data_IF_324057928139
#
_entry.id   IF_324057928139
#
_cell.length_a   1.000
_cell.length_b   1.000
_cell.length_c   1.000
_cell.angle_alpha   90.00
_cell.angle_beta   90.00
_cell.angle_gamma   90.00
#
_symmetry.space_group_name_H-M   'P 1'
#
loop_
_entity.id
_entity.type
_entity.pdbx_description
1 polymer ?
#
# COMPACT_ATOMS: atom_id res chain seq x y z
N UNK A 1 -7.26 -13.80 26.93
CA UNK A 1 -6.79 -14.32 25.89
C UNK A 1 -7.94 -13.29 24.90
N UNK A 2 -9.15 -13.87 25.03
CA UNK A 2 -10.37 -13.09 23.91
C UNK A 2 -10.13 -11.74 23.30
N UNK A 3 -10.15 -10.79 24.57
CA UNK A 3 -10.23 -9.68 23.97
C UNK A 3 -8.95 -9.38 23.78
N UNK A 4 -7.56 -9.72 24.06
CA UNK A 4 -7.05 -9.38 23.56
C UNK A 4 -6.01 -10.03 21.46
N UNK A 5 -6.69 -10.88 21.51
CA UNK A 5 -7.11 -11.72 19.89
C UNK A 5 -8.05 -10.88 19.12
N UNK A 6 -9.43 -10.32 19.56
CA UNK A 6 -10.05 -9.53 19.30
C UNK A 6 -10.02 -8.19 19.15
N UNK A 7 -9.18 -7.77 19.73
CA UNK A 7 -8.21 -6.21 19.24
C UNK A 7 -6.96 -6.36 18.43
N UNK A 8 -6.38 -7.59 18.39
CA UNK A 8 -5.42 -8.00 17.18
C UNK A 8 -6.45 -7.54 15.94
N UNK A 9 -7.09 -8.40 15.95
CA UNK A 9 -7.87 -8.91 14.57
C UNK A 9 -8.82 -7.38 14.15
N UNK A 10 -9.05 -6.71 14.98
CA UNK A 10 -9.57 -5.99 14.66
C UNK A 10 -8.77 -4.57 14.02
N UNK A 11 -7.66 -4.48 14.64
CA UNK A 11 -6.30 -3.71 14.02
C UNK A 11 -5.61 -4.18 12.88
N UNK A 12 -5.59 -5.22 12.84
CA UNK A 12 -4.72 -6.06 11.52
C UNK A 12 -5.43 -6.14 10.31
N UNK A 13 -7.08 -6.52 10.68
CA UNK A 13 -7.91 -7.28 9.60
C UNK A 13 -7.62 -6.28 8.61
N UNK A 14 -8.25 -4.88 8.53
CA UNK A 14 -8.02 -4.10 7.97
C UNK A 14 -6.95 -3.43 7.33
N UNK A 15 -6.01 -3.53 7.73
CA UNK A 15 -4.25 -2.88 8.02
C UNK A 15 -4.08 -3.89 6.70
N UNK A 16 -4.00 -5.26 7.10
CA UNK A 16 -3.66 -6.46 5.98
C UNK A 16 -4.44 -6.62 4.38
N UNK A 17 -5.94 -6.32 5.10
CA UNK A 17 -6.16 -6.55 3.98
C UNK A 17 -5.77 -5.33 2.58
N UNK A 18 -6.02 -4.13 3.32
CA UNK A 18 -5.22 -3.05 2.31
C UNK A 18 -3.76 -3.45 1.85
N UNK A 19 -3.11 -3.79 2.35
CA UNK A 19 -2.05 -4.68 1.45
C UNK A 19 -2.26 -5.41 0.65
N UNK A 20 -3.10 -6.72 0.33
CA UNK A 20 -3.60 -7.15 -0.35
C UNK A 20 -4.48 -6.89 -1.28
N UNK A 21 -5.06 -5.93 -1.21
CA UNK A 21 -5.91 -5.01 -2.14
C UNK A 21 -4.63 -4.44 -2.99
N UNK A 22 -3.82 -2.86 -2.48
CA UNK A 22 -2.90 -2.27 -3.03
C UNK A 22 -1.79 -3.41 -3.67
N UNK A 23 -1.55 -4.52 -3.55
CA UNK A 23 -0.42 -5.03 -4.26
C UNK A 23 -1.32 -5.67 -5.70
N UNK A 24 -2.42 -6.27 -5.55
CA UNK A 24 -3.14 -6.59 -6.39
C UNK A 24 -2.96 -5.32 -7.79
N UNK A 25 -3.15 -4.08 -7.55
CA UNK A 25 -3.18 -3.61 -8.06
C UNK A 25 -2.14 -2.55 -8.69
N UNK A 26 -1.27 -3.11 -7.61
CA UNK A 26 0.28 -2.17 -7.96
C UNK A 26 1.05 -3.42 -9.14
N UNK A 27 0.57 -4.32 -8.96
CA UNK A 27 1.21 -5.56 -10.15
C UNK A 27 0.05 -4.96 -11.16
N UNK A 28 -0.75 -4.71 -11.40
CA UNK A 28 -1.45 -4.05 -12.60
C UNK A 28 -0.75 -3.09 -13.52
N UNK A 29 -0.40 -2.30 -12.51
CA UNK A 29 0.22 -0.80 -12.86
C UNK A 29 1.97 -1.81 -13.45
N UNK A 30 2.44 -2.37 -12.91
CA UNK A 30 3.35 -2.93 -12.89
C UNK A 30 3.91 -3.64 -15.19
N UNK A 31 3.14 -4.21 -14.46
CA UNK A 31 3.10 -5.11 -16.05
C UNK A 31 1.37 -4.32 -17.37
N UNK A 32 0.94 -3.57 -16.63
CA UNK A 32 0.42 -2.64 -17.90
C UNK A 32 1.28 -1.98 -18.81
N UNK A 33 0.56 -2.60 -20.30
CA UNK A 33 0.95 -2.39 -21.82
C UNK A 33 0.16 -0.64 -22.41
N UNK A 34 1.02 -0.71 -23.41
CA UNK A 34 0.71 -0.11 -24.40
C UNK A 34 0.65 1.38 -23.97
N UNK A 35 0.27 2.52 -24.64
CA UNK A 35 -0.43 3.86 -23.99
C UNK A 35 -0.33 3.82 -22.66
N UNK A 36 -0.90 2.69 -21.41
CA UNK A 36 -0.67 2.52 -20.05
C UNK A 36 0.64 2.50 -19.70
N UNK A 37 1.82 1.64 -20.27
CA UNK A 37 3.16 1.75 -20.08
C UNK A 37 3.26 3.00 -20.07
N UNK A 38 3.05 3.91 -21.23
CA UNK A 38 4.08 5.27 -21.55
C UNK A 38 3.71 6.13 -20.44
N UNK A 39 1.82 5.93 -20.15
CA UNK A 39 2.00 6.98 -18.83
C UNK A 39 2.46 6.70 -17.63
N UNK A 40 2.62 5.40 -17.07
CA UNK A 40 3.24 4.58 -16.01
C UNK A 40 4.54 5.62 -15.98
N UNK A 41 5.43 5.23 -16.97
CA UNK A 41 7.20 5.49 -17.16
C UNK A 41 6.93 7.22 -16.82
N UNK A 42 6.01 7.96 -17.58
CA UNK A 42 6.18 9.33 -16.90
C UNK A 42 5.62 9.71 -15.58
N UNK A 43 4.54 9.17 -15.20
CA UNK A 43 4.47 9.19 -13.74
C UNK A 43 5.38 8.76 -12.75
N UNK A 44 6.59 7.45 -13.05
CA UNK A 44 7.48 7.04 -12.24
C UNK A 44 8.46 7.96 -12.23
N UNK A 45 8.64 8.81 -13.70
CA UNK A 45 10.03 9.51 -13.84
C UNK A 45 9.82 10.79 -12.78
N UNK A 46 8.61 11.54 -12.87
CA UNK A 46 8.25 12.41 -11.28
C UNK A 46 8.20 12.43 -10.05
N UNK A 47 8.65 10.94 -10.11
CA UNK A 47 8.66 11.05 -8.23
C UNK A 47 10.49 11.17 -8.22
N UNK A 48 10.45 12.08 -7.30
CA UNK A 48 11.83 12.36 -6.32
C UNK A 48 12.25 10.97 -5.61
N UNK A 49 13.82 10.80 -5.56
CA UNK A 49 14.08 9.81 -4.66
C UNK A 49 13.99 9.96 -2.92
N UNK A 50 13.76 11.31 -2.51
CA UNK A 50 13.03 11.48 -1.61
C UNK A 50 11.42 11.23 -1.03
N UNK A 51 10.76 11.05 -2.55
CA UNK A 51 8.95 11.00 -2.16
C UNK A 51 8.95 9.78 -1.83
N UNK A 52 8.58 9.97 -0.31
CA UNK A 52 8.31 8.65 0.56
C UNK A 52 6.20 8.16 0.28
N UNK A 53 5.91 9.52 -0.12
CA UNK A 53 4.22 9.96 0.20
C UNK A 53 3.65 8.60 -0.50
N UNK A 54 3.72 7.90 -1.54
CA UNK A 54 3.32 6.67 -1.68
C UNK A 54 3.74 5.23 -1.18
N UNK A 55 4.99 5.37 -0.69
CA UNK A 55 4.57 4.65 0.75
C UNK A 55 4.78 4.35 2.09
N UNK A 56 4.33 5.61 2.51
CA UNK A 56 4.29 6.14 4.10
C UNK A 56 3.19 5.09 4.54
N UNK A 57 2.14 4.95 4.16
CA UNK A 57 0.88 3.91 4.48
C UNK A 57 1.46 2.59 4.67
N UNK A 58 2.20 2.42 4.29
CA UNK A 58 3.29 0.78 4.31
C UNK A 58 4.03 0.82 5.10
N UNK A 59 5.03 1.59 5.34
CA UNK A 59 6.16 1.66 5.94
C UNK A 59 5.94 2.50 7.11
N UNK A 60 5.48 3.66 6.81
CA UNK A 60 5.41 4.47 8.43
C UNK A 60 3.85 4.71 9.15
N UNK A 61 3.35 3.32 8.93
CA UNK A 61 2.01 3.16 9.29
C UNK A 61 2.85 1.90 10.62
N UNK A 62 1.76 3.23 11.99
CA UNK A 62 1.72 2.67 13.24
C UNK A 62 0.44 2.28 13.53
N UNK A 63 0.35 1.09 14.70
CA UNK A 63 -1.43 1.01 14.98
C UNK A 63 -1.47 1.70 15.88
N UNK A 64 -2.99 2.02 15.51
CA UNK A 64 -4.13 2.77 16.88
C UNK A 64 -3.68 2.62 18.45
N UNK A 65 -2.86 4.01 18.71
CA UNK A 65 -2.46 3.46 20.10
C UNK A 65 -4.36 3.00 20.96
N UNK A 66 -4.24 2.11 21.94
CA UNK A 66 -5.42 2.03 22.97
C UNK A 66 -5.93 3.15 23.73
#
# INVERSE_FOLDING_TARGET
MDRALAAYQRIRAPRTARVQRSARVWGDIWHIDGTGALLRNELFRGITDDDYSYADWLWGWEPPTN
#
